data_IF_585821563087
#
_entry.id   IF_585821563087
#
_cell.length_a   1.000
_cell.length_b   1.000
_cell.length_c   1.000
_cell.angle_alpha   90.00
_cell.angle_beta   90.00
_cell.angle_gamma   90.00
#
_symmetry.space_group_name_H-M   'P 1'
#
loop_
_entity.id
_entity.type
_entity.pdbx_description
1 polymer ?
#
# COMPACT_ATOMS: atom_id res chain seq x y z
N UNK A 1 2.84 -19.08 4.07
CA UNK A 1 4.42 -19.07 4.11
C UNK A 1 4.28 -19.69 2.60
N UNK A 2 4.65 -18.96 2.19
CA UNK A 2 4.93 -19.92 0.25
C UNK A 2 6.22 -20.20 0.43
N UNK A 3 6.27 -21.38 -0.52
CA UNK A 3 8.13 -22.02 -0.92
C UNK A 3 8.37 -21.28 -1.46
N UNK A 4 8.75 -20.26 -2.04
CA UNK A 4 9.04 -19.06 -2.94
C UNK A 4 9.88 -18.20 -2.27
N UNK A 5 9.41 -17.41 -0.99
CA UNK A 5 9.82 -16.61 -0.14
C UNK A 5 11.21 -16.20 -0.09
N UNK A 6 12.11 -15.09 -0.23
CA UNK A 6 13.16 -14.90 -0.30
C UNK A 6 13.60 -14.29 1.13
N UNK A 7 14.40 -15.31 1.59
CA UNK A 7 15.06 -15.38 2.89
C UNK A 7 15.58 -13.67 3.25
N UNK A 8 15.52 -12.95 4.15
CA UNK A 8 15.68 -11.97 4.82
C UNK A 8 15.66 -11.67 6.27
N UNK A 9 16.92 -11.67 7.13
CA UNK A 9 17.00 -11.36 8.19
C UNK A 9 17.44 -9.95 8.81
N UNK A 10 17.73 -9.70 10.36
CA UNK A 10 17.93 -8.58 10.82
C UNK A 10 19.67 -8.32 10.37
N UNK A 11 20.19 -9.36 10.51
CA UNK A 11 21.99 -9.61 9.91
C UNK A 11 22.14 -8.76 8.73
N UNK A 12 21.89 -9.48 7.84
CA UNK A 12 21.35 -9.19 6.62
C UNK A 12 20.93 -7.80 6.16
N UNK A 13 20.36 -7.40 6.69
CA UNK A 13 19.44 -6.15 6.45
C UNK A 13 20.67 -4.73 7.07
N UNK A 14 21.12 -5.24 8.11
CA UNK A 14 22.68 -4.55 8.96
C UNK A 14 23.61 -4.72 7.61
N UNK A 15 23.61 -5.53 6.89
CA UNK A 15 24.96 -4.98 5.79
C UNK A 15 24.93 -4.60 5.20
N UNK A 16 23.75 -4.91 4.58
CA UNK A 16 23.24 -3.85 3.59
C UNK A 16 23.12 -2.11 3.91
N UNK A 17 22.25 -2.18 4.85
CA UNK A 17 22.32 -0.42 5.38
C UNK A 17 23.52 0.09 5.54
N UNK A 18 24.56 -0.56 5.98
CA UNK A 18 25.86 -0.32 6.10
C UNK A 18 26.89 0.27 5.53
N UNK A 19 26.55 -0.73 4.20
CA UNK A 19 27.22 -0.62 2.56
C UNK A 19 26.60 0.69 1.37
N UNK A 20 24.90 0.42 1.72
CA UNK A 20 24.16 1.47 1.08
C UNK A 20 23.69 3.00 1.41
N UNK A 21 23.73 2.65 2.85
CA UNK A 21 22.98 3.76 3.72
C UNK A 21 24.25 4.13 4.73
N UNK A 22 24.87 5.04 4.78
CA UNK A 22 26.27 5.02 5.41
C UNK A 22 25.78 5.68 6.91
N UNK A 23 24.65 6.53 6.47
CA UNK A 23 23.47 7.64 7.76
C UNK A 23 23.00 7.01 8.71
N UNK A 24 22.89 5.31 8.25
CA UNK A 24 21.57 4.82 9.53
C UNK A 24 22.69 3.13 9.81
N UNK A 25 24.33 3.41 9.57
CA UNK A 25 25.02 2.32 9.79
C UNK A 25 24.88 1.71 11.17
N UNK A 26 24.82 2.25 12.39
CA UNK A 26 24.70 2.34 13.63
C UNK A 26 23.52 2.49 14.65
N UNK A 27 21.89 2.45 13.20
CA UNK A 27 20.78 2.44 13.84
C UNK A 27 20.40 1.26 14.32
N UNK A 28 19.51 1.20 15.60
CA UNK A 28 18.99 -0.16 15.96
C UNK A 28 18.14 -1.15 14.87
N UNK A 29 18.50 -2.20 14.21
CA UNK A 29 17.29 -2.80 13.72
C UNK A 29 16.68 -3.88 13.72
N UNK A 30 15.32 -3.66 13.49
CA UNK A 30 14.03 -4.70 14.25
C UNK A 30 13.19 -4.88 13.35
N UNK A 31 13.08 -6.43 12.96
CA UNK A 31 11.95 -6.70 12.09
C UNK A 31 10.99 -6.64 12.70
N UNK A 32 9.83 -5.85 11.74
CA UNK A 32 8.57 -5.70 12.39
C UNK A 32 7.35 -7.27 12.35
N UNK A 33 6.87 -7.58 13.41
CA UNK A 33 6.22 -8.99 12.98
C UNK A 33 5.86 -9.09 11.66
N UNK A 34 5.02 -9.98 10.84
CA UNK A 34 4.77 -10.39 9.74
C UNK A 34 3.03 -9.58 9.60
N UNK A 35 3.09 -8.11 9.12
CA UNK A 35 2.53 -7.46 9.14
C UNK A 35 1.75 -7.63 7.29
N UNK A 36 2.85 -7.99 6.56
CA UNK A 36 3.07 -7.86 5.32
C UNK A 36 3.16 -9.13 4.57
N UNK A 37 2.67 -9.91 3.78
CA UNK A 37 2.09 -11.65 3.10
C UNK A 37 3.37 -11.19 1.43
N UNK A 38 3.61 -9.53 1.20
CA UNK A 38 4.52 -9.64 0.07
C UNK A 38 5.88 -8.47 0.68
N UNK A 39 6.28 -8.09 1.60
CA UNK A 39 7.53 -7.47 2.37
C UNK A 39 7.65 -8.30 3.57
N UNK A 40 9.06 -7.78 4.03
CA UNK A 40 9.49 -8.42 5.22
C UNK A 40 9.97 -6.60 5.32
N UNK A 41 9.32 -6.12 6.56
CA UNK A 41 9.73 -4.71 6.87
C UNK A 41 10.59 -4.46 8.38
N UNK A 42 11.79 -3.75 8.23
CA UNK A 42 12.97 -4.03 9.62
C UNK A 42 12.48 -2.18 9.72
N UNK A 43 12.47 -2.15 10.97
CA UNK A 43 12.60 -0.69 11.32
C UNK A 43 13.88 -0.25 12.16
N UNK A 44 14.21 0.75 11.19
CA UNK A 44 15.94 1.08 11.67
C UNK A 44 15.75 2.20 12.58
N UNK A 45 16.37 2.46 13.95
CA UNK A 45 15.88 3.55 14.69
C UNK A 45 15.21 3.97 14.75
N UNK A 46 14.47 5.17 14.75
CA UNK A 46 12.99 5.84 15.22
C UNK A 46 12.80 6.28 14.23
N UNK A 47 13.31 6.48 13.11
CA UNK A 47 12.65 7.36 11.85
C UNK A 47 12.70 6.07 10.40
N UNK A 48 13.27 5.92 10.62
CA UNK A 48 13.25 4.83 9.16
C UNK A 48 12.20 3.57 9.21
N UNK A 49 11.82 2.86 7.86
CA UNK A 49 11.69 1.61 8.18
C UNK A 49 12.31 1.58 6.88
N UNK A 50 13.06 -0.12 6.74
CA UNK A 50 13.01 -0.52 5.20
C UNK A 50 12.12 -1.70 5.05
N UNK A 51 11.83 -1.94 3.31
CA UNK A 51 10.91 -2.96 3.13
C UNK A 51 11.97 -3.52 1.97
N UNK A 52 11.51 -4.67 2.25
CA UNK A 52 11.99 -6.14 1.19
C UNK A 52 11.21 -7.24 0.61
N UNK A 53 10.92 -6.76 -0.88
CA UNK A 53 9.99 -7.61 -1.17
C UNK A 53 10.16 -8.74 -1.42
N UNK A 54 8.93 -10.13 -0.66
CA UNK A 54 9.30 -11.39 -0.30
C UNK A 54 9.36 -12.46 -1.48
N UNK A 55 8.57 -11.40 -2.41
CA UNK A 55 8.02 -12.62 -3.94
C UNK A 55 9.25 -12.49 -4.82
N UNK A 56 9.56 -13.42 -5.09
CA UNK A 56 11.01 -13.66 -6.41
C UNK A 56 10.46 -12.38 -7.45
N UNK A 57 11.39 -12.35 -8.28
CA UNK A 57 10.65 -11.42 -9.42
C UNK A 57 12.31 -11.17 -9.97
N UNK A 58 12.21 -10.36 -11.19
CA UNK A 58 13.30 -10.18 -11.90
C UNK A 58 13.49 -9.04 -11.28
N UNK A 59 15.09 -8.77 -10.77
CA UNK A 59 15.49 -7.40 -9.95
C UNK A 59 14.93 -6.22 -11.00
N UNK A 60 15.14 -6.10 -11.76
CA UNK A 60 14.52 -4.26 -13.16
C UNK A 60 13.16 -4.61 -12.93
N UNK A 61 12.41 -5.49 -12.83
CA UNK A 61 10.79 -5.12 -12.73
C UNK A 61 10.73 -4.68 -11.08
N UNK A 62 11.31 -5.43 -9.93
CA UNK A 62 11.39 -4.84 -8.84
C UNK A 62 11.48 -3.27 -8.63
N UNK A 63 12.81 -3.08 -9.24
CA UNK A 63 13.23 -1.44 -9.10
C UNK A 63 12.41 -0.95 -10.05
N UNK A 64 11.84 -1.03 -11.00
CA UNK A 64 10.67 -0.39 -11.57
C UNK A 64 9.49 -0.26 -10.76
N UNK A 65 8.89 -0.88 -10.01
CA UNK A 65 8.10 -1.34 -8.91
C UNK A 65 8.46 0.10 -7.75
N UNK A 66 9.34 -0.33 -7.14
CA UNK A 66 10.00 0.52 -6.36
C UNK A 66 10.26 1.62 -6.47
N UNK A 67 10.47 2.31 -7.70
CA UNK A 67 10.31 3.39 -7.75
C UNK A 67 9.23 4.17 -8.46
N UNK A 68 7.82 3.35 -9.19
CA UNK A 68 6.70 3.88 -8.97
C UNK A 68 6.20 4.08 -7.57
N UNK A 69 6.25 3.09 -6.74
CA UNK A 69 5.79 3.31 -5.20
C UNK A 69 6.17 4.54 -4.62
N UNK A 70 7.87 4.79 -5.17
CA UNK A 70 8.33 6.15 -4.36
C UNK A 70 7.84 7.23 -4.75
N UNK A 71 7.61 7.27 -6.28
CA UNK A 71 6.77 8.59 -7.12
C UNK A 71 5.61 8.77 -6.57
N UNK A 72 4.53 7.91 -6.37
CA UNK A 72 3.59 7.79 -5.72
C UNK A 72 3.62 8.15 -4.34
N UNK A 73 4.45 8.10 -3.74
CA UNK A 73 4.57 7.97 -2.01
C UNK A 73 4.62 9.64 -2.41
N UNK A 74 5.91 10.27 -2.83
CA UNK A 74 5.97 11.77 -3.50
C UNK A 74 4.85 12.78 -3.29
N UNK A 75 4.07 12.21 -4.26
CA UNK A 75 2.92 12.64 -4.75
C UNK A 75 1.50 12.51 -3.67
N UNK A 76 1.72 11.44 -2.69
CA UNK A 76 0.88 11.19 -1.91
C UNK A 76 0.37 12.31 -0.48
N UNK A 77 1.10 12.87 0.42
CA UNK A 77 2.38 13.38 0.86
C UNK A 77 2.47 15.02 0.22
N UNK A 78 2.29 15.41 -0.77
CA UNK A 78 1.95 16.35 -1.65
C UNK A 78 0.62 17.00 -1.62
N UNK A 79 -0.03 16.25 -2.02
CA UNK A 79 -1.21 16.49 -1.59
C UNK A 79 -1.99 16.02 -0.06
N UNK A 80 -1.77 15.22 0.31
CA UNK A 80 -1.75 14.79 1.96
C UNK A 80 -1.82 15.90 2.86
N UNK A 81 -2.95 16.40 3.59
CA UNK A 81 -2.63 17.40 4.77
C UNK A 81 -2.39 16.62 6.32
N UNK A 82 -2.03 15.26 6.08
CA UNK A 82 -1.40 14.56 7.18
C UNK A 82 0.21 14.14 6.90
N UNK A 83 0.17 13.47 7.85
CA UNK A 83 1.66 12.98 7.64
C UNK A 83 1.40 11.67 6.66
N UNK A 84 2.81 11.68 6.12
CA UNK A 84 3.03 10.22 5.39
C UNK A 84 4.14 10.12 4.93
N UNK A 85 4.58 8.93 4.88
CA UNK A 85 5.85 8.05 4.43
C UNK A 85 6.40 8.91 3.55
N UNK A 86 7.66 9.13 3.24
CA UNK A 86 8.30 10.03 2.37
C UNK A 86 9.63 8.91 1.56
N UNK A 87 9.82 8.87 0.70
CA UNK A 87 10.97 7.68 0.29
C UNK A 87 12.01 8.09 0.67
N UNK A 88 13.38 7.68 0.71
CA UNK A 88 14.39 7.64 1.46
C UNK A 88 15.47 7.57 0.22
N UNK A 89 14.91 6.41 0.08
CA UNK A 89 16.11 5.77 -0.93
C UNK A 89 15.68 4.21 -1.43
N UNK A 90 16.56 3.18 -2.86
CA UNK A 90 15.93 2.42 -3.32
C UNK A 90 17.66 1.68 -3.13
N UNK A 91 17.81 0.82 -2.34
CA UNK A 91 18.93 -0.52 -2.52
C UNK A 91 19.32 -1.07 -3.56
N UNK A 92 19.94 -1.82 -3.59
CA UNK A 92 20.57 -2.40 -4.58
C UNK A 92 20.16 -4.03 -4.10
N UNK A 93 20.20 -5.20 -4.99
CA UNK A 93 20.51 -6.28 -4.55
C UNK A 93 21.98 -6.65 -4.05
N UNK A 94 21.88 -7.42 -2.86
CA UNK A 94 22.91 -7.91 -2.21
C UNK A 94 23.54 -9.11 -2.39
N UNK A 95 24.73 -10.38 -1.77
CA UNK A 95 25.08 -11.32 -1.84
C UNK A 95 24.00 -12.24 -1.27
N UNK A 96 23.34 -11.80 -0.18
CA UNK A 96 22.46 -12.88 0.31
C UNK A 96 20.90 -12.42 0.22
N UNK A 97 20.86 -10.85 -0.33
CA UNK A 97 18.88 -10.91 -0.71
C UNK A 97 19.36 -10.08 -2.20
N UNK A 98 18.48 -10.95 -3.28
CA UNK A 98 18.61 -10.84 -4.51
C UNK A 98 17.78 -9.37 -5.30
N UNK A 99 17.30 -8.74 -4.69
CA UNK A 99 16.13 -7.97 -5.54
C UNK A 99 16.52 -6.39 -4.89
N UNK A 100 16.45 -5.57 -5.52
CA UNK A 100 16.41 -4.15 -4.76
C UNK A 100 15.14 -4.24 -3.66
N UNK A 101 15.22 -2.71 -2.99
CA UNK A 101 14.74 -3.21 -1.86
C UNK A 101 14.67 -1.54 -0.83
N UNK A 102 13.35 -0.72 -0.47
CA UNK A 102 13.06 0.86 -0.51
C UNK A 102 13.51 0.88 1.36
N UNK A 103 13.96 2.00 1.31
CA UNK A 103 13.92 2.59 2.63
C UNK A 103 12.85 4.16 2.25
N UNK A 104 12.07 3.61 3.53
CA UNK A 104 11.13 5.47 3.57
C UNK A 104 11.19 5.79 5.00
N UNK A 105 10.76 6.81 5.30
CA UNK A 105 10.55 7.71 6.79
C UNK A 105 9.45 6.98 7.42
N UNK A 106 9.95 6.51 8.58
CA UNK A 106 8.84 6.49 9.79
C UNK A 106 7.84 7.21 10.06
N UNK A 107 6.63 6.90 10.58
CA UNK A 107 5.37 7.32 11.14
C UNK A 107 4.93 6.85 12.42
N UNK A 108 4.95 7.86 13.08
CA UNK A 108 4.66 7.45 14.57
C UNK A 108 3.22 7.35 15.29
N UNK A 109 2.28 6.56 15.21
CA UNK A 109 1.22 6.22 15.23
C UNK A 109 0.64 4.62 15.82
N UNK A 110 -0.61 4.57 16.17
CA UNK A 110 -1.19 3.31 16.47
C UNK A 110 -1.96 3.05 15.17
N UNK A 111 -1.93 1.85 14.88
CA UNK A 111 -2.79 1.48 13.33
C UNK A 111 -4.43 1.25 14.00
N UNK A 112 -4.91 2.55 13.28
CA UNK A 112 -6.47 2.13 12.84
C UNK A 112 -7.10 1.09 12.87
N UNK A 113 -8.07 0.04 14.04
CA UNK A 113 -8.65 -0.85 13.97
C UNK A 113 -10.39 -0.31 13.23
N UNK A 114 -10.88 -2.04 13.07
CA UNK A 114 -12.13 -1.68 12.35
C UNK A 114 -13.16 -0.91 13.48
N UNK A 115 -13.13 -1.47 14.96
CA UNK A 115 -13.78 -0.89 15.68
C UNK A 115 -13.60 0.53 16.75
N UNK A 116 -12.24 0.56 16.77
CA UNK A 116 -11.35 1.38 17.81
C UNK A 116 -11.79 2.39 17.66
N UNK A 117 -12.27 3.12 16.34
CA UNK A 117 -12.92 4.90 15.91
C UNK A 117 -13.91 4.82 15.55
N UNK A 118 -14.78 3.64 15.56
CA UNK A 118 -16.17 3.84 14.61
C UNK A 118 -16.94 5.19 15.05
N UNK A 119 -17.25 5.09 16.63
CA UNK A 119 -18.18 6.17 16.65
C UNK A 119 -17.40 7.65 16.47
N UNK A 120 -15.82 7.46 16.16
CA UNK A 120 -15.06 9.12 16.31
C UNK A 120 -15.72 9.84 15.10
N UNK A 121 -16.40 10.84 15.04
CA UNK A 121 -16.89 11.76 14.27
C UNK A 121 -15.51 13.10 14.04
N UNK A 122 -14.66 13.20 14.84
CA UNK A 122 -13.44 13.36 14.66
C UNK A 122 -12.67 12.97 13.57
N UNK A 123 -12.48 12.02 13.68
CA UNK A 123 -11.62 10.86 12.60
C UNK A 123 -12.52 10.65 11.63
N UNK A 124 -13.90 10.51 11.56
CA UNK A 124 -14.50 10.48 10.28
C UNK A 124 -14.42 11.48 9.07
N UNK A 125 -13.90 12.72 9.94
CA UNK A 125 -13.83 14.50 9.36
C UNK A 125 -12.43 14.04 8.69
N UNK A 126 -11.47 14.23 9.71
CA UNK A 126 -10.28 13.55 8.71
C UNK A 126 -10.37 13.05 8.03
N UNK A 127 -10.56 11.58 7.80
CA UNK A 127 -10.84 11.03 6.68
C UNK A 127 -11.46 11.42 5.30
N UNK A 128 -12.40 11.99 5.20
CA UNK A 128 -13.09 12.98 4.63
C UNK A 128 -12.24 14.08 4.29
N UNK A 129 -11.53 14.98 4.77
CA UNK A 129 -10.58 15.92 4.54
C UNK A 129 -9.54 15.26 3.39
N UNK A 130 -8.80 13.92 4.39
CA UNK A 130 -7.83 13.43 3.23
C UNK A 130 -8.45 13.13 2.07
N UNK A 131 -9.69 12.31 1.91
CA UNK A 131 -10.24 11.86 0.14
C UNK A 131 -10.81 13.15 -0.56
N UNK A 132 -10.63 14.62 0.42
CA UNK A 132 -11.33 15.48 -0.64
C UNK A 132 -9.55 16.34 -0.85
N UNK A 133 -8.74 15.90 -0.30
CA UNK A 133 -7.89 16.91 -0.59
C UNK A 133 -6.79 16.03 -1.81
N UNK A 134 -6.76 15.15 -1.88
CA UNK A 134 -6.30 13.83 -2.84
C UNK A 134 -7.53 13.96 -4.25
N UNK A 135 -9.00 14.03 -3.96
CA UNK A 135 -9.77 14.32 -4.81
C UNK A 135 -9.19 15.66 -5.72
N UNK A 136 -9.09 16.51 -4.59
CA UNK A 136 -8.82 18.20 -5.51
C UNK A 136 -7.51 18.20 -6.06
N UNK A 137 -6.77 16.83 -6.36
CA UNK A 137 -5.19 17.01 -6.92
C UNK A 137 -5.29 16.67 -8.50
N UNK A 138 -4.32 17.57 -9.16
CA UNK A 138 -4.60 17.34 -10.11
C UNK A 138 -3.81 16.02 -10.85
N UNK A 139 -4.96 15.14 -11.56
CA UNK A 139 -4.41 13.88 -12.52
C UNK A 139 -3.06 13.98 -13.58
N UNK A 140 -3.25 15.26 -14.05
CA UNK A 140 -1.85 15.51 -14.82
C UNK A 140 -2.04 14.74 -15.95
N UNK A 141 -4.06 14.70 -16.41
CA UNK A 141 -4.02 13.69 -17.16
C UNK A 141 -4.14 12.58 -17.21
N UNK A 142 -3.91 11.74 -16.30
CA UNK A 142 -3.95 10.18 -16.14
C UNK A 142 -5.13 9.96 -16.06
N UNK A 143 -5.23 9.08 -16.81
CA UNK A 143 -6.97 8.48 -16.48
C UNK A 143 -7.08 6.87 -15.81
N UNK A 144 -7.76 5.69 -15.45
CA UNK A 144 -7.63 4.74 -15.08
C UNK A 144 -7.21 3.73 -16.13
N UNK A 145 -6.00 3.12 -15.94
CA UNK A 145 -5.14 2.19 -16.26
C UNK A 145 -5.73 0.28 -17.06
N UNK A 146 -6.95 0.49 -15.62
CA UNK A 146 -7.27 -0.57 -16.35
C UNK A 146 -7.44 -1.45 -14.59
N UNK A 147 -6.23 -1.22 -14.18
CA UNK A 147 -5.21 -1.34 -13.14
C UNK A 147 -5.85 -1.33 -11.29
N UNK A 148 -6.34 -2.05 -10.43
CA UNK A 148 -6.35 -1.76 -9.23
C UNK A 148 -8.30 -1.70 -9.00
N UNK A 149 -8.08 -0.95 -8.01
CA UNK A 149 -9.47 -0.20 -7.54
C UNK A 149 -9.62 0.97 -8.23
N UNK A 150 -10.82 1.06 -9.11
CA UNK A 150 -11.08 2.33 -10.16
C UNK A 150 -11.64 1.56 -11.00
N UNK A 151 -11.93 2.93 -12.04
CA UNK A 151 -12.63 2.52 -13.43
C UNK A 151 -14.01 2.48 -13.62
N UNK A 152 -14.73 1.86 -14.60
CA UNK A 152 -16.28 1.54 -15.10
C UNK A 152 -16.02 0.18 -14.67
N UNK A 153 -17.43 -0.29 -13.61
CA UNK A 153 -17.28 -1.70 -13.13
C UNK A 153 -17.95 -2.40 -14.23
N UNK A 154 -18.11 -2.40 -15.29
CA UNK A 154 -18.13 -3.46 -16.43
C UNK A 154 -16.91 -3.72 -16.46
N UNK A 155 -15.83 -3.29 -16.65
CA UNK A 155 -14.19 -3.50 -16.77
C UNK A 155 -14.26 -4.61 -16.07
N UNK A 156 -14.62 -5.38 -14.88
CA UNK A 156 -14.43 -6.16 -13.95
C UNK A 156 -14.90 -7.10 -14.05
N UNK A 157 -15.77 -7.55 -15.23
CA UNK A 157 -16.96 -8.17 -15.72
C UNK A 157 -16.69 -9.73 -16.18
N UNK A 158 -15.11 -9.62 -16.48
CA UNK A 158 -14.57 -11.29 -16.80
C UNK A 158 -13.96 -11.69 -15.63
N UNK A 159 -13.71 -10.98 -14.96
CA UNK A 159 -13.28 -11.17 -13.51
C UNK A 159 -14.44 -11.56 -12.78
N UNK A 160 -15.10 -10.80 -12.51
CA UNK A 160 -16.24 -11.49 -11.65
C UNK A 160 -17.35 -12.69 -12.56
N UNK A 161 -17.26 -12.93 -13.71
CA UNK A 161 -17.65 -14.53 -14.05
C UNK A 161 -16.47 -15.39 -13.99
N UNK A 162 -15.09 -15.62 -13.48
CA UNK A 162 -14.73 -16.59 -12.56
C UNK A 162 -15.13 -16.54 -11.36
N UNK A 163 -15.08 -15.49 -10.56
CA UNK A 163 -15.59 -15.36 -9.05
C UNK A 163 -16.78 -15.79 -8.72
N UNK A 164 -17.88 -15.52 -10.22
CA UNK A 164 -18.91 -16.72 -9.89
C UNK A 164 -19.15 -17.90 -10.31
N UNK A 165 -18.40 -18.15 -11.01
CA UNK A 165 -18.33 -19.32 -11.37
C UNK A 165 -17.02 -20.42 -10.24
N UNK A 166 -16.44 -19.71 -9.84
CA UNK A 166 -16.01 -20.35 -8.50
C UNK A 166 -16.28 -20.46 -7.34
N UNK A 167 -17.58 -19.43 -7.12
CA UNK A 167 -18.19 -19.52 -6.18
C UNK A 167 -19.31 -20.56 -5.76
N UNK A 168 -20.07 -21.07 -6.75
CA UNK A 168 -20.88 -21.51 -6.90
C UNK A 168 -21.54 -22.76 -5.90
N UNK A 169 -22.22 -23.09 -5.59
CA UNK A 169 -22.17 -24.09 -3.87
C UNK A 169 -21.94 -23.19 -2.73
N UNK A 170 -20.65 -22.66 -2.79
CA UNK A 170 -20.47 -21.72 -1.40
C UNK A 170 -21.01 -20.29 -1.22
N UNK A 171 -21.98 -19.53 -2.37
CA UNK A 171 -22.71 -18.53 -2.16
C UNK A 171 -24.25 -18.28 -3.13
N UNK A 172 -24.61 -17.75 -2.31
CA UNK A 172 -25.84 -17.25 -3.79
C UNK A 172 -25.32 -16.85 -4.90
N UNK A 173 -24.66 -17.44 -5.78
CA UNK A 173 -24.43 -16.78 -7.08
C UNK A 173 -25.67 -16.00 -7.67
N UNK A 174 -26.69 -16.72 -7.66
CA UNK A 174 -27.67 -16.39 -8.61
C UNK A 174 -28.13 -14.93 -8.00
N UNK A 175 -28.24 -14.78 -6.55
CA UNK A 175 -28.43 -13.39 -6.12
C UNK A 175 -27.21 -12.24 -6.29
N UNK A 176 -25.78 -12.66 -6.64
CA UNK A 176 -25.17 -12.20 -6.53
C UNK A 176 -24.65 -11.32 -8.35
N UNK A 177 -25.65 -12.48 -9.26
CA UNK A 177 -25.50 -12.28 -10.55
C UNK A 177 -26.33 -11.01 -10.91
N UNK A 178 -27.48 -11.03 -10.03
CA UNK A 178 -28.20 -10.12 -10.27
C UNK A 178 -28.13 -8.90 -9.41
N UNK A 179 -27.55 -8.72 -8.29
CA UNK A 179 -26.48 -7.48 -7.95
C UNK A 179 -25.68 -7.32 -8.82
N UNK A 180 -24.45 -7.59 -9.72
CA UNK A 180 -23.57 -7.13 -9.91
C UNK A 180 -24.14 -6.77 -11.29
N UNK A 181 -25.64 -7.14 -12.28
CA UNK A 181 -26.72 -6.52 -13.57
C UNK A 181 -26.60 -5.35 -13.27
N UNK A 182 -27.49 -4.86 -11.72
CA UNK A 182 -28.14 -3.78 -11.43
C UNK A 182 -26.77 -2.57 -11.24
N UNK A 183 -25.37 -3.00 -10.66
CA UNK A 183 -24.20 -1.90 -9.85
C UNK A 183 -23.26 -1.89 -11.67
N UNK A 184 -23.73 -2.74 -12.33
CA UNK A 184 -22.96 -2.05 -14.04
C UNK A 184 -23.65 -1.55 -14.78
N UNK A 185 -24.86 -1.10 -14.54
CA UNK A 185 -26.11 -0.13 -15.00
C UNK A 185 -25.90 1.27 -14.59
N UNK A 186 -24.73 1.42 -13.15
CA UNK A 186 -24.57 2.61 -12.41
C UNK A 186 -24.19 3.50 -13.62
N UNK A 187 -24.13 4.96 -13.41
CA UNK A 187 -23.50 5.97 -14.07
C UNK A 187 -22.44 6.16 -13.71
N UNK A 188 -21.63 6.54 -14.44
CA UNK A 188 -20.00 7.14 -14.53
C UNK A 188 -19.96 7.91 -12.90
N UNK A 189 -18.70 7.81 -12.08
CA UNK A 189 -19.17 8.53 -10.77
C UNK A 189 -18.44 9.98 -11.07
N UNK A 190 -18.36 10.35 -12.25
CA UNK A 190 -17.52 11.77 -12.84
C UNK A 190 -15.98 11.14 -13.86
N UNK A 191 -15.44 12.10 -13.29
CA UNK A 191 -13.93 12.29 -14.05
C UNK A 191 -12.79 11.34 -12.85
N UNK A 192 -11.71 11.07 -13.60
CA UNK A 192 -10.63 10.19 -12.79
C UNK A 192 -10.09 11.32 -11.97
N UNK A 193 -10.37 11.02 -10.80
CA UNK A 193 -9.36 11.86 -10.02
C UNK A 193 -8.45 11.07 -8.96
N UNK A 194 -7.22 11.56 -8.13
CA UNK A 194 -6.48 10.92 -7.69
C UNK A 194 -7.22 10.30 -6.14
N UNK A 195 -6.75 9.24 -5.87
CA UNK A 195 -7.26 8.24 -5.05
C UNK A 195 -6.10 6.97 -4.07
N UNK A 196 -6.10 6.30 -3.21
CA UNK A 196 -5.25 6.18 -2.23
C UNK A 196 -5.39 4.92 -3.03
N UNK A 197 -6.33 4.16 -3.28
CA UNK A 197 -6.55 2.41 -4.10
C UNK A 197 -6.01 1.63 -2.82
N UNK A 198 -6.42 1.91 -1.46
CA UNK A 198 -6.18 0.75 -0.77
C UNK A 198 -6.37 1.96 1.00
N UNK A 199 -7.54 2.41 1.65
CA UNK A 199 -7.86 2.75 2.10
C UNK A 199 -8.85 2.42 3.23
N UNK A 200 -7.94 1.09 3.93
CA UNK A 200 -8.42 0.61 5.22
C UNK A 200 -7.30 0.94 6.29
N UNK A 201 -7.91 0.32 7.53
CA UNK A 201 -7.43 0.59 8.91
C UNK A 201 -6.14 0.45 9.09
N UNK A 202 -5.57 -0.41 8.14
CA UNK A 202 -4.32 -1.55 8.70
C UNK A 202 -3.39 -0.10 7.74
N UNK A 203 -3.81 1.15 7.08
CA UNK A 203 -3.03 1.45 6.52
C UNK A 203 -3.12 2.80 6.60
N UNK A 204 -3.92 3.28 8.12
CA UNK A 204 -4.26 4.17 9.13
C UNK A 204 -3.61 4.46 10.40
N UNK A 205 -2.74 5.42 10.83
CA UNK A 205 -2.06 5.80 11.63
C UNK A 205 -2.84 6.79 12.42
N UNK A 206 -3.68 6.41 13.99
CA UNK A 206 -3.77 7.74 14.55
C UNK A 206 -3.14 7.95 15.88
N UNK A 207 -3.63 8.78 16.55
CA UNK A 207 -3.22 9.53 17.90
C UNK A 207 -4.73 9.87 18.55
N UNK A 208 -5.15 9.02 19.56
CA UNK A 208 -6.04 9.63 20.41
C UNK A 208 -7.27 9.39 19.24
N UNK A 209 -8.60 10.11 18.72
CA UNK A 209 -8.97 10.14 17.51
C UNK A 209 -9.49 10.92 16.75
N UNK A 210 -7.87 11.24 16.37
CA UNK A 210 -6.79 11.85 15.06
C UNK A 210 -6.28 11.07 14.27
N UNK A 211 -6.78 11.41 12.53
CA UNK A 211 -5.80 10.80 11.60
C UNK A 211 -4.12 11.83 12.08
N UNK A 212 -3.23 10.55 11.77
CA UNK A 212 -1.72 11.35 11.59
C UNK A 212 -1.29 11.54 10.35
#
# INVERSE_FOLDING_TARGET
MHSDQVHIDADIVREMIFDEFPEYRHERIVQLGAIGTVNAIFRIGSRVAARFPLRAMEPVECANMLRNEAAAMTEFAAHSPFACPRPIGIGQPGPLYPLPWAMQSWIEGDVATHDGLAASTTFALDIAKLIASLRAADTHGRRFDGQGRGGSLPDHDDWMSICFKNSEGLLDVSRLRRIWARLRELPPSGLDVMSHRDLIPANLLVRGDRLV
#
